data_IF_815020314445
#
_entry.id   IF_815020314445
#
_cell.length_a   1.000
_cell.length_b   1.000
_cell.length_c   1.000
_cell.angle_alpha   90.00
_cell.angle_beta   90.00
_cell.angle_gamma   90.00
#
_symmetry.space_group_name_H-M   'P 1'
#
loop_
_entity.id
_entity.type
_entity.pdbx_description
1 polymer ?
#
# COMPACT_ATOMS: atom_id res chain seq x y z
N UNK A 1 5.10 6.59 -14.04
CA UNK A 1 5.57 5.07 -13.77
C UNK A 1 6.86 5.53 -12.92
N UNK A 2 7.82 5.93 -13.57
CA UNK A 2 8.97 6.42 -12.69
C UNK A 2 8.24 6.80 -11.47
N UNK A 3 7.68 7.37 -11.31
CA UNK A 3 7.08 8.14 -10.06
C UNK A 3 6.76 7.36 -8.91
N UNK A 4 5.97 6.41 -9.48
CA UNK A 4 5.16 5.45 -8.66
C UNK A 4 6.17 4.25 -8.13
N UNK A 5 7.59 4.35 -9.05
CA UNK A 5 8.56 2.87 -8.78
C UNK A 5 8.84 3.78 -7.49
N UNK A 6 9.74 5.18 -8.04
CA UNK A 6 10.43 5.35 -6.71
C UNK A 6 9.87 5.85 -5.47
N UNK A 7 9.22 6.51 -5.28
CA UNK A 7 8.08 7.57 -4.41
C UNK A 7 7.02 6.11 -3.79
N UNK A 8 6.75 4.95 -4.39
CA UNK A 8 5.81 4.47 -3.73
C UNK A 8 6.19 3.00 -3.67
N UNK A 9 6.02 2.11 -4.62
CA UNK A 9 6.67 0.54 -4.81
C UNK A 9 8.34 0.56 -3.87
N UNK A 10 9.26 1.39 -4.29
CA UNK A 10 10.28 1.11 -3.77
C UNK A 10 10.66 1.72 -2.28
N UNK A 11 9.81 2.87 -2.35
CA UNK A 11 9.92 3.47 -0.80
C UNK A 11 9.42 2.98 0.21
N UNK A 12 8.63 2.19 -0.19
CA UNK A 12 7.83 0.97 0.87
C UNK A 12 9.11 0.21 1.40
N UNK A 13 9.91 -0.24 0.80
CA UNK A 13 10.86 -1.25 1.05
C UNK A 13 12.00 -0.57 1.65
N UNK A 14 12.16 0.65 1.26
CA UNK A 14 13.52 1.61 1.91
C UNK A 14 13.08 1.94 3.15
N UNK A 15 11.55 2.20 3.37
CA UNK A 15 11.57 2.45 5.15
C UNK A 15 11.33 0.89 5.75
N UNK A 16 11.37 -0.26 4.89
CA UNK A 16 11.34 -1.36 5.74
C UNK A 16 12.45 -1.60 5.87
N UNK A 17 13.92 -1.35 5.38
CA UNK A 17 15.16 -2.30 5.40
C UNK A 17 15.97 -0.89 5.63
N UNK A 18 15.84 0.46 6.23
CA UNK A 18 16.31 1.18 6.81
C UNK A 18 17.05 0.38 7.69
N UNK A 19 18.49 0.83 8.28
CA UNK A 19 19.62 0.82 8.98
C UNK A 19 20.24 1.95 10.52
N UNK A 20 19.90 2.68 9.77
CA UNK A 20 19.15 4.07 10.87
C UNK A 20 18.10 4.90 10.93
N UNK A 21 17.94 5.78 12.42
CA UNK A 21 16.94 6.25 12.61
C UNK A 21 16.64 7.24 11.21
N UNK A 22 17.60 7.89 10.61
CA UNK A 22 17.58 9.11 9.89
C UNK A 22 17.32 8.26 8.91
N UNK A 23 17.74 7.61 8.00
CA UNK A 23 17.62 6.99 6.81
C UNK A 23 15.79 6.53 6.47
N UNK A 24 15.75 5.91 8.16
CA UNK A 24 13.85 5.46 7.89
C UNK A 24 13.26 6.40 7.73
N UNK A 25 13.35 7.98 8.72
CA UNK A 25 12.51 9.03 8.75
C UNK A 25 12.97 9.82 7.43
N UNK A 26 13.99 9.67 6.87
CA UNK A 26 13.68 10.37 5.49
C UNK A 26 12.95 9.45 4.01
N UNK A 27 13.27 8.46 4.74
CA UNK A 27 12.69 7.09 3.71
C UNK A 27 10.83 7.61 3.91
N UNK A 28 10.46 7.93 4.98
CA UNK A 28 9.09 7.16 5.22
C UNK A 28 8.93 8.78 4.92
N UNK A 29 9.28 10.05 5.26
CA UNK A 29 8.46 11.06 5.15
C UNK A 29 8.48 11.28 3.25
N UNK A 30 9.26 10.54 2.33
CA UNK A 30 9.36 10.69 1.17
C UNK A 30 8.09 10.34 0.48
N UNK A 31 7.80 9.13 1.51
CA UNK A 31 7.13 7.77 0.73
C UNK A 31 5.55 8.76 1.02
N UNK A 32 5.23 8.95 1.89
CA UNK A 32 4.14 9.91 2.17
C UNK A 32 3.72 11.09 1.69
N UNK A 33 4.81 11.84 1.33
CA UNK A 33 4.82 13.03 0.28
C UNK A 33 4.44 12.23 -1.03
N UNK A 34 4.45 11.02 -1.66
CA UNK A 34 4.13 10.47 -2.79
C UNK A 34 2.96 10.21 -2.36
N UNK A 35 2.54 10.06 -1.36
CA UNK A 35 0.94 9.57 -1.64
C UNK A 35 0.19 10.82 -1.13
N UNK A 36 0.56 11.63 -0.74
CA UNK A 36 0.01 12.62 -1.00
C UNK A 36 -0.69 13.42 -2.17
N UNK A 37 0.39 13.05 -2.74
CA UNK A 37 0.47 13.54 -4.10
C UNK A 37 -0.35 12.65 -4.73
N UNK A 38 -1.09 11.32 -4.72
CA UNK A 38 -1.38 10.16 -5.25
C UNK A 38 -2.81 10.37 -4.27
N UNK A 39 -2.92 11.02 -4.04
CA UNK A 39 -4.24 11.49 -3.36
C UNK A 39 -4.78 12.78 -4.01
N UNK A 40 -3.90 13.76 -4.06
CA UNK A 40 -4.44 14.55 -4.83
C UNK A 40 -4.98 14.33 -6.43
N UNK A 41 -4.05 13.76 -6.81
CA UNK A 41 -4.43 13.46 -8.73
C UNK A 41 -6.05 12.81 -7.98
N UNK A 42 -6.01 12.29 -7.57
CA UNK A 42 -7.41 11.37 -7.79
C UNK A 42 -8.74 12.05 -6.95
N UNK A 43 -8.39 13.13 -6.38
CA UNK A 43 -9.34 14.30 -5.98
C UNK A 43 -10.07 14.44 -7.34
N UNK A 44 -9.38 14.87 -8.04
CA UNK A 44 -10.22 14.91 -9.39
C UNK A 44 -10.36 13.84 -10.65
N UNK A 45 -10.04 12.57 -10.35
CA UNK A 45 -9.81 11.83 -11.31
C UNK A 45 -9.95 10.50 -10.56
N UNK A 46 -10.72 9.37 -12.03
CA UNK A 46 -11.59 8.05 -11.40
C UNK A 46 -10.35 7.08 -11.12
N UNK A 47 -9.33 7.00 -11.99
CA UNK A 47 -7.55 6.51 -12.41
C UNK A 47 -6.29 7.86 -12.11
N UNK A 48 -5.31 6.88 -12.17
CA UNK A 48 -4.10 7.79 -12.06
C UNK A 48 -3.75 9.02 -13.12
N UNK A 49 -4.24 8.37 -14.32
CA UNK A 49 -4.39 8.92 -15.79
C UNK A 49 -5.84 9.10 -16.25
N UNK A 50 -6.11 9.64 -16.09
CA UNK A 50 -8.07 9.98 -16.58
C UNK A 50 -8.76 9.05 -15.78
N UNK A 51 -9.75 8.68 -16.79
CA UNK A 51 -11.02 8.34 -16.48
C UNK A 51 -10.66 6.95 -16.81
N UNK A 52 -9.46 5.95 -17.54
CA UNK A 52 -9.36 4.54 -17.50
C UNK A 52 -8.11 4.14 -16.55
N UNK A 53 -8.26 2.79 -16.99
CA UNK A 53 -7.07 2.10 -15.94
C UNK A 53 -5.99 2.18 -17.34
N UNK A 54 -4.85 2.52 -16.61
CA UNK A 54 -3.15 2.60 -17.26
C UNK A 54 -2.65 1.48 -16.56
N UNK A 55 -1.17 1.17 -17.48
CA UNK A 55 -0.38 0.16 -16.77
C UNK A 55 -0.13 1.46 -15.47
N UNK A 56 -0.07 2.66 -15.50
CA UNK A 56 0.18 3.62 -13.67
C UNK A 56 -1.06 2.93 -12.68
N UNK A 57 -2.22 2.53 -12.98
CA UNK A 57 -3.08 1.93 -12.07
C UNK A 57 -2.22 0.43 -11.93
N UNK A 58 -2.15 -0.68 -12.62
CA UNK A 58 -1.69 -1.92 -12.20
C UNK A 58 -0.26 -1.78 -11.52
N UNK A 59 0.65 -0.86 -11.62
CA UNK A 59 1.88 -1.30 -11.24
C UNK A 59 1.61 -0.56 -9.91
N UNK A 60 0.79 0.27 -9.32
CA UNK A 60 0.86 0.98 -8.33
C UNK A 60 -0.57 0.04 -7.37
N UNK A 61 -1.88 -0.39 -7.43
CA UNK A 61 -2.46 -1.45 -6.89
C UNK A 61 -1.83 -2.66 -6.02
N UNK A 62 -0.65 -3.38 -6.64
CA UNK A 62 -0.17 -3.72 -5.38
C UNK A 62 0.29 -3.84 -4.24
N UNK A 63 1.19 -2.81 -4.21
CA UNK A 63 1.22 -1.88 -3.47
C UNK A 63 0.58 -1.42 -2.50
N UNK A 64 -0.41 -0.72 -2.59
CA UNK A 64 -2.10 -0.33 -2.06
C UNK A 64 -2.68 -1.13 -1.30
N UNK A 65 -2.84 -2.54 -1.74
CA UNK A 65 -3.46 -3.36 -1.43
C UNK A 65 -2.58 -4.27 -0.52
N UNK A 66 -1.32 -4.22 -0.08
CA UNK A 66 -0.71 -4.78 0.88
C UNK A 66 -0.03 -3.91 1.96
N UNK A 67 -0.35 -2.30 1.85
CA UNK A 67 0.27 -1.35 2.40
C UNK A 67 -0.65 -1.37 3.76
N UNK A 68 -1.90 -1.76 4.28
CA UNK A 68 -2.57 -1.48 5.61
C UNK A 68 -2.20 -2.71 6.17
N UNK A 69 -2.34 -3.97 5.50
CA UNK A 69 -2.05 -5.50 6.34
C UNK A 69 -0.69 -5.35 6.62
N UNK A 70 0.35 -5.06 5.72
CA UNK A 70 2.03 -5.99 5.37
C UNK A 70 3.26 -4.46 6.23
N UNK A 71 2.78 -3.43 5.02
CA UNK A 71 3.49 -2.36 5.06
C UNK A 71 3.44 -1.08 6.19
N UNK A 72 2.22 -0.92 6.71
CA UNK A 72 2.30 -0.47 8.23
C UNK A 72 2.99 -0.75 8.93
N UNK A 73 2.79 -2.36 9.63
CA UNK A 73 3.67 -2.76 10.79
C UNK A 73 4.57 -3.64 10.43
N UNK A 74 5.46 -4.49 8.91
CA UNK A 74 6.11 -4.80 8.74
C UNK A 74 7.31 -3.73 8.72
N UNK A 75 7.19 -2.55 7.84
CA UNK A 75 8.29 -1.98 7.54
C UNK A 75 7.86 -0.65 8.05
N UNK A 76 7.23 -0.11 9.32
CA UNK A 76 6.81 0.68 9.66
C UNK A 76 6.46 1.91 9.13
N UNK A 77 5.74 1.94 7.72
CA UNK A 77 5.18 2.63 6.70
C UNK A 77 3.83 3.34 7.58
N UNK A 78 4.57 4.04 8.79
CA UNK A 78 3.24 4.26 10.02
C UNK A 78 2.32 5.74 10.04
N UNK A 79 2.92 6.69 9.48
CA UNK A 79 2.16 8.26 9.59
C UNK A 79 1.11 7.94 8.94
N UNK A 80 0.61 7.50 7.69
CA UNK A 80 -1.22 6.98 8.15
C UNK A 80 -1.21 5.90 7.07
N UNK A 81 -2.60 5.04 7.50
CA UNK A 81 -3.10 4.29 6.82
C UNK A 81 -3.95 5.02 5.08
N UNK A 82 -3.07 3.47 4.07
CA UNK A 82 -3.97 3.92 2.87
C UNK A 82 -5.74 4.27 3.26
N UNK A 83 -6.37 3.58 4.00
CA UNK A 83 -7.85 3.27 3.98
C UNK A 83 -8.22 4.76 5.28
N UNK A 84 -7.07 5.56 5.71
CA UNK A 84 -7.40 7.22 6.28
C UNK A 84 -7.40 8.05 5.43
N UNK A 85 -6.88 7.63 3.71
CA UNK A 85 -7.29 8.61 2.31
C UNK A 85 -8.66 8.68 2.12
N UNK A 86 -9.14 9.78 2.10
CA UNK A 86 -10.54 9.86 1.29
C UNK A 86 -10.37 9.10 -0.03
N UNK A 87 -9.47 9.84 -1.11
CA UNK A 87 -9.54 9.25 -2.70
C UNK A 87 -8.52 8.06 -2.94
N UNK A 88 -7.37 7.84 -2.04
CA UNK A 88 -7.04 6.35 -2.27
C UNK A 88 -7.59 5.44 -1.85
N UNK A 89 -8.79 5.22 -0.73
CA UNK A 89 -9.16 4.58 -0.52
C UNK A 89 -10.79 4.38 -1.38
N UNK A 90 -11.29 5.28 -2.02
CA UNK A 90 -12.43 4.84 -2.89
C UNK A 90 -11.47 3.96 -4.19
N UNK A 91 -10.42 4.60 -4.30
CA UNK A 91 -9.57 4.19 -5.58
C UNK A 91 -9.71 2.63 -5.26
N UNK A 92 -9.33 2.53 -3.92
CA UNK A 92 -8.42 0.83 -4.02
C UNK A 92 -9.60 0.26 -3.93
N UNK A 93 -11.19 0.98 -3.34
CA UNK A 93 -12.28 -0.09 -3.27
C UNK A 93 -12.78 -0.45 -4.59
N UNK A 94 -12.39 1.00 -5.53
CA UNK A 94 -12.93 0.77 -7.10
C UNK A 94 -12.48 -0.58 -7.70
N UNK A 95 -11.04 -0.77 -7.47
CA UNK A 95 -10.19 -1.42 -8.04
C UNK A 95 -10.17 -2.78 -7.49
N UNK A 96 -10.22 -2.91 -6.09
CA UNK A 96 -11.01 -4.23 -6.39
C UNK A 96 -12.51 -4.69 -6.47
N UNK A 97 -13.34 -4.14 -6.95
CA UNK A 97 -14.46 -4.54 -7.49
C UNK A 97 -14.47 -5.06 -8.84
N UNK A 98 -13.13 -4.82 -9.37
CA UNK A 98 -13.05 -5.42 -10.81
C UNK A 98 -12.81 -6.85 -10.72
N UNK A 99 -13.00 -7.90 -11.27
CA UNK A 99 -12.94 -9.31 -10.73
C UNK A 99 -11.48 -9.81 -10.99
N UNK A 100 -11.33 -9.65 -12.30
CA UNK A 100 -9.69 -10.01 -12.40
C UNK A 100 -8.44 -9.70 -11.21
N UNK A 101 -8.67 -8.08 -10.85
CA UNK A 101 -8.48 -7.76 -9.39
C UNK A 101 -8.11 -8.34 -8.27
N UNK A 102 -9.43 -8.61 -7.76
CA UNK A 102 -10.15 -9.24 -6.96
C UNK A 102 -9.23 -10.69 -7.01
N UNK A 103 -9.44 -11.20 -7.64
CA UNK A 103 -9.21 -12.92 -7.73
C UNK A 103 -7.50 -12.83 -7.39
N UNK A 104 -6.60 -12.14 -7.68
CA UNK A 104 -5.47 -12.03 -7.56
C UNK A 104 -5.09 -11.62 -6.22
N UNK A 105 -6.13 -11.30 -5.15
CA UNK A 105 -5.46 -10.58 -3.91
C UNK A 105 -6.13 -11.58 -3.16
N UNK A 106 -4.76 -12.20 -2.10
CA UNK A 106 -5.15 -12.95 -0.94
C UNK A 106 -4.35 -12.79 -0.12
N UNK A 107 -5.07 -12.12 0.88
CA UNK A 107 -4.25 -11.57 2.12
C UNK A 107 -3.35 -12.28 3.34
N UNK A 108 -3.80 -13.74 3.00
CA UNK A 108 -2.87 -14.86 3.96
C UNK A 108 -1.91 -15.09 3.49
N UNK A 109 -1.87 -15.35 2.21
CA UNK A 109 -0.89 -15.59 1.18
C UNK A 109 0.49 -14.53 1.05
N UNK A 110 -0.30 -13.38 1.24
CA UNK A 110 0.80 -11.90 1.26
C UNK A 110 1.34 -11.78 2.85
N UNK A 111 0.35 -11.63 3.80
CA UNK A 111 1.24 -11.88 4.53
C UNK A 111 2.05 -13.23 4.75
N UNK A 112 2.21 -14.50 4.75
CA UNK A 112 2.89 -15.27 4.86
C UNK A 112 4.09 -15.09 3.93
N UNK A 113 3.80 -14.66 2.70
CA UNK A 113 5.35 -13.83 1.99
C UNK A 113 5.99 -13.03 2.59
N UNK A 114 5.58 -12.12 3.19
CA UNK A 114 6.43 -11.09 3.75
C UNK A 114 6.64 -11.05 5.09
N UNK A 115 6.15 -11.77 5.72
CA UNK A 115 6.65 -12.19 7.23
C UNK A 115 7.80 -13.43 7.35
N UNK A 116 7.28 -14.21 6.70
CA UNK A 116 8.38 -15.46 6.64
C UNK A 116 9.54 -15.04 5.63
N UNK A 117 9.27 -14.01 4.53
CA UNK A 117 10.83 -14.05 3.61
C UNK A 117 11.70 -13.12 4.77
N UNK A 118 11.19 -11.81 5.23
CA UNK A 118 12.42 -10.93 5.76
C UNK A 118 12.57 -11.40 6.91
N UNK A 119 13.51 -12.43 7.36
CA UNK A 119 13.97 -13.10 8.06
C UNK A 119 15.48 -11.69 9.36
N UNK A 120 15.77 -10.77 8.34
CA UNK A 120 16.09 -9.44 9.20
C UNK A 120 15.29 -8.57 9.66
N UNK A 121 14.41 -8.34 9.61
CA UNK A 121 13.16 -7.79 10.29
C UNK A 121 11.99 -8.37 10.66
N UNK A 122 12.19 -9.85 10.72
CA UNK A 122 11.22 -10.17 11.04
C UNK A 122 11.38 -12.06 11.39
N UNK A 123 12.50 -11.64 12.37
CA UNK A 123 13.42 -13.22 12.66
C UNK A 123 12.87 -14.61 13.16
N UNK A 124 11.57 -14.35 14.17
CA UNK A 124 10.89 -15.05 14.14
C UNK A 124 9.77 -15.61 13.86
N UNK A 125 9.35 -14.79 12.62
CA UNK A 125 8.27 -15.40 11.58
C UNK A 125 6.95 -15.34 11.93
N UNK A 126 6.90 -14.60 12.71
CA UNK A 126 5.51 -14.28 13.56
C UNK A 126 4.36 -13.14 12.34
N UNK A 127 3.34 -13.57 12.27
CA UNK A 127 2.28 -13.18 11.29
C UNK A 127 1.35 -12.56 12.09
N UNK A 128 1.27 -11.05 12.28
CA UNK A 128 0.42 -10.54 12.68
C UNK A 128 -1.15 -10.88 12.53
N UNK A 129 -2.21 -11.26 13.48
CA UNK A 129 -3.61 -11.20 13.15
C UNK A 129 -4.16 -10.46 12.35
N UNK A 130 -3.70 -8.67 13.02
CA UNK A 130 -4.44 -7.57 11.77
C UNK A 130 -3.26 -7.09 11.12
N UNK A 131 -3.95 -6.23 10.48
CA UNK A 131 -5.07 -5.23 10.54
C UNK A 131 -6.55 -6.46 9.64
N UNK A 132 -7.74 -6.73 10.17
CA UNK A 132 -8.84 -7.70 9.13
C UNK A 132 -8.69 -7.22 7.83
N UNK A 133 -9.54 -7.34 6.72
CA UNK A 133 -9.56 -6.90 5.48
C UNK A 133 -10.74 -6.00 5.63
N UNK A 134 -10.29 -4.98 5.79
CA UNK A 134 -10.78 -3.15 6.07
C UNK A 134 -11.39 -3.14 4.86
N UNK A 135 -11.07 -2.98 3.71
CA UNK A 135 -11.97 -3.10 2.41
C UNK A 135 -12.84 -3.03 2.04
N UNK A 136 -13.16 -4.01 2.21
CA UNK A 136 -14.81 -4.92 2.34
C UNK A 136 -15.39 -4.45 3.64
N UNK A 137 -14.74 -3.90 4.60
CA UNK A 137 -15.74 -3.69 5.41
C UNK A 137 -16.41 -2.35 5.49
N UNK A 138 -15.24 -1.44 4.96
CA UNK A 138 -15.62 0.18 4.65
C UNK A 138 -16.85 0.24 3.44
N UNK A 139 -16.45 -0.59 2.77
CA UNK A 139 -17.46 -0.36 1.26
C UNK A 139 -19.38 -0.54 1.83
N UNK A 140 -18.78 -1.86 2.75
CA UNK A 140 -20.46 -2.86 3.72
C UNK A 140 -20.84 -1.50 4.47
N UNK A 141 -20.17 -0.41 4.83
CA UNK A 141 -20.67 1.02 6.34
C UNK A 141 -21.06 1.73 5.17
N UNK A 142 -20.37 1.78 3.90
CA UNK A 142 -20.95 3.19 2.64
C UNK A 142 -22.30 2.75 1.98
#
# INVERSE_FOLDING_TARGET
NKFIYHNINNGVYKCGFASTQSAYEEAVISLFNGLDELESILDNSTYIVGDSITEADIRLIPTLLRFDSVYVTHFKCTLKRIIDYKNLRRYVNDLLSIPAIKKTHNLDHIKRHYYFSHKQINPNQIIPIGPAELWIITSSIQ
#
